data_IF_918554250439
#
_entry.id   IF_918554250439
#
_cell.length_a   1.000
_cell.length_b   1.000
_cell.length_c   1.000
_cell.angle_alpha   90.00
_cell.angle_beta   90.00
_cell.angle_gamma   90.00
#
_symmetry.space_group_name_H-M   'P 1'
#
loop_
_entity.id
_entity.type
_entity.pdbx_description
1 polymer ?
#
# COMPACT_ATOMS: atom_id res chain seq x y z
N UNK A 1 2.52 93.91 -2.92
CA UNK A 1 2.50 93.67 -4.82
C UNK A 1 2.25 92.49 -4.91
N UNK A 2 0.38 92.39 -5.41
CA UNK A 2 -0.27 91.07 -5.47
C UNK A 2 0.77 90.57 -6.49
N UNK A 3 1.14 89.22 -7.00
CA UNK A 3 1.40 88.34 -7.60
C UNK A 3 0.05 88.22 -9.57
N UNK A 4 0.40 88.68 -10.00
CA UNK A 4 -0.20 88.80 -10.85
C UNK A 4 -0.74 87.69 -12.14
N UNK A 5 -0.05 86.62 -10.92
CA UNK A 5 -0.03 84.96 -11.71
C UNK A 5 -0.41 83.78 -10.70
N UNK A 6 -1.42 84.48 -9.60
CA UNK A 6 -1.79 83.38 -8.31
C UNK A 6 -2.83 82.38 -8.60
N UNK A 7 -3.19 82.63 -9.58
CA UNK A 7 -4.01 81.73 -10.11
C UNK A 7 -3.72 80.72 -11.76
N UNK A 8 -2.93 80.82 -12.13
CA UNK A 8 -2.17 79.65 -12.85
C UNK A 8 -1.30 78.92 -11.55
N UNK A 9 -0.50 79.52 -10.58
CA UNK A 9 -0.18 78.95 -9.43
C UNK A 9 -0.89 77.71 -8.54
N UNK A 10 -2.30 78.32 -8.18
CA UNK A 10 -3.29 77.34 -7.76
C UNK A 10 -3.63 76.60 -8.94
N UNK A 11 -4.11 77.03 -10.08
CA UNK A 11 -4.44 75.89 -10.87
C UNK A 11 -3.68 74.39 -11.38
N UNK A 12 -2.08 75.34 -11.43
CA UNK A 12 -1.08 74.55 -11.08
C UNK A 12 -1.01 73.69 -9.80
N UNK A 13 -1.38 73.81 -9.31
CA UNK A 13 -0.95 73.09 -7.68
C UNK A 13 -2.76 71.98 -7.57
N UNK A 14 -3.73 72.72 -8.37
CA UNK A 14 -4.67 71.72 -8.13
C UNK A 14 -4.53 70.13 -9.34
N UNK A 15 -4.24 70.55 -9.95
CA UNK A 15 -3.92 69.42 -11.24
C UNK A 15 -2.56 68.45 -10.68
N UNK A 16 -1.87 68.99 -9.67
CA UNK A 16 -0.74 68.14 -9.37
C UNK A 16 -1.42 67.15 -7.79
N UNK A 17 -2.72 67.92 -7.39
CA UNK A 17 -2.84 67.53 -6.14
C UNK A 17 -4.18 66.20 -6.70
N UNK A 18 -4.79 66.57 -7.66
CA UNK A 18 -5.79 65.50 -8.46
C UNK A 18 -4.57 64.70 -8.83
N UNK A 19 -3.62 64.87 -9.83
CA UNK A 19 -3.00 63.59 -10.11
C UNK A 19 -2.05 62.87 -8.82
N UNK A 20 -1.97 63.70 -7.75
CA UNK A 20 -1.71 62.74 -6.93
C UNK A 20 -2.83 61.65 -5.94
N UNK A 21 -4.09 62.61 -5.85
CA UNK A 21 -5.00 61.92 -5.51
C UNK A 21 -5.37 60.44 -6.18
N UNK A 22 -5.25 60.97 -7.65
CA UNK A 22 -5.71 59.46 -8.70
C UNK A 22 -4.58 58.45 -8.56
N UNK A 23 -3.20 59.25 -8.58
CA UNK A 23 -2.00 57.92 -8.35
C UNK A 23 -2.15 57.04 -6.82
N UNK A 24 -2.75 57.71 -6.34
CA UNK A 24 -2.46 56.96 -4.84
C UNK A 24 -3.75 56.14 -4.61
N UNK A 25 -4.64 56.58 -5.37
CA UNK A 25 -6.05 55.68 -5.45
C UNK A 25 -5.32 54.46 -6.09
N UNK A 26 -4.93 54.39 -7.54
CA UNK A 26 -5.03 53.52 -8.29
C UNK A 26 -3.85 52.68 -7.84
N UNK A 27 -2.94 53.34 -6.82
CA UNK A 27 -1.93 51.89 -6.42
C UNK A 27 -2.98 51.42 -5.25
N UNK A 28 -3.61 51.85 -4.24
CA UNK A 28 -4.33 51.02 -3.36
C UNK A 28 -5.16 50.09 -3.81
N UNK A 29 -5.89 50.79 -5.00
CA UNK A 29 -6.53 49.52 -5.45
C UNK A 29 -5.99 48.39 -6.17
N UNK A 30 -4.78 48.84 -7.06
CA UNK A 30 -3.94 47.69 -7.42
C UNK A 30 -3.27 46.53 -6.09
N UNK A 31 -3.11 47.21 -4.81
CA UNK A 31 -2.55 46.51 -4.17
C UNK A 31 -3.94 45.54 -2.82
N UNK A 32 -4.85 46.42 -3.43
CA UNK A 32 -5.78 45.49 -2.46
C UNK A 32 -6.19 44.09 -3.52
N UNK A 33 -6.75 44.67 -4.66
CA UNK A 33 -6.58 43.86 -6.08
C UNK A 33 -5.51 42.34 -5.53
N UNK A 34 -4.24 42.89 -5.69
CA UNK A 34 -3.39 41.62 -5.00
C UNK A 34 -3.40 41.18 -3.93
N UNK A 35 -3.34 41.59 -2.84
CA UNK A 35 -3.86 40.68 -1.32
C UNK A 35 -4.98 40.08 -1.51
N UNK A 36 -5.89 40.58 -2.23
CA UNK A 36 -7.48 39.77 -2.46
C UNK A 36 -7.02 38.22 -3.10
N UNK A 37 -6.45 38.60 -4.05
CA UNK A 37 -6.04 37.81 -5.60
C UNK A 37 -5.07 37.03 -4.70
N UNK A 38 -3.66 37.37 -4.01
CA UNK A 38 -3.23 35.43 -3.71
C UNK A 38 -3.60 35.77 -1.91
N UNK A 39 -4.62 36.06 -1.08
CA UNK A 39 -5.48 35.42 -0.45
C UNK A 39 -6.48 34.42 -0.97
N UNK A 40 -7.15 34.09 -1.85
CA UNK A 40 -7.95 33.22 -2.99
C UNK A 40 -6.81 32.25 -3.37
N UNK A 41 -5.94 32.44 -3.54
CA UNK A 41 -4.91 31.94 -4.18
C UNK A 41 -4.05 30.90 -3.34
N UNK A 42 -3.94 31.41 -1.90
CA UNK A 42 -3.45 31.08 -0.86
C UNK A 42 -4.12 29.57 -0.19
N UNK A 43 -5.33 30.07 -0.21
CA UNK A 43 -6.65 29.35 0.41
C UNK A 43 -7.02 28.27 -0.55
N UNK A 44 -6.78 28.22 -1.91
CA UNK A 44 -6.88 27.21 -2.91
C UNK A 44 -5.62 26.15 -3.00
N UNK A 45 -4.09 26.64 -2.73
CA UNK A 45 -2.72 26.05 -2.63
C UNK A 45 -2.88 25.32 -1.38
N UNK A 46 -3.47 26.41 0.03
CA UNK A 46 -3.06 25.40 1.13
C UNK A 46 -4.48 24.08 1.07
N UNK A 47 -5.16 24.19 0.50
CA UNK A 47 -6.60 23.23 0.55
C UNK A 47 -6.05 21.63 -0.56
N UNK A 48 -5.30 22.14 -1.64
CA UNK A 48 -4.33 21.02 -2.41
C UNK A 48 -3.07 20.67 -1.71
N UNK A 49 -2.66 21.34 -0.99
CA UNK A 49 -1.65 20.60 -0.04
C UNK A 49 -2.44 19.87 0.96
N UNK A 50 -2.93 20.14 1.53
CA UNK A 50 -4.08 18.79 2.73
C UNK A 50 -4.54 17.96 1.77
N UNK A 51 -4.95 17.92 0.68
CA UNK A 51 -5.67 16.69 -0.35
C UNK A 51 -4.30 16.24 -0.57
N UNK A 52 -3.43 16.72 -0.94
CA UNK A 52 -2.02 15.95 -1.78
C UNK A 52 -1.38 14.99 -0.40
N UNK A 53 -1.50 16.05 0.76
CA UNK A 53 -0.32 14.97 2.07
C UNK A 53 -1.59 13.97 2.96
N UNK A 54 -2.78 14.45 2.82
CA UNK A 54 -3.83 12.97 3.23
C UNK A 54 -3.27 11.94 1.95
N UNK A 55 -3.19 12.10 0.84
CA UNK A 55 -3.48 10.85 -0.12
C UNK A 55 -1.56 10.52 -0.27
N UNK A 56 -0.54 10.97 0.45
CA UNK A 56 0.74 10.86 0.59
C UNK A 56 0.78 9.69 1.66
N UNK A 57 -0.27 10.36 2.53
CA UNK A 57 0.08 9.56 3.87
C UNK A 57 -0.80 8.27 3.89
N UNK A 58 -1.73 8.16 3.36
CA UNK A 58 -2.42 6.68 2.63
C UNK A 58 -1.09 5.76 1.73
N UNK A 59 -0.41 6.47 0.99
CA UNK A 59 0.23 5.84 -0.31
C UNK A 59 1.05 5.18 1.01
N UNK A 60 2.05 6.04 1.97
CA UNK A 60 2.86 5.74 2.82
C UNK A 60 2.60 4.44 3.51
N UNK A 61 1.15 4.38 4.08
CA UNK A 61 0.68 3.47 4.91
C UNK A 61 0.02 2.16 4.34
N UNK A 62 -0.21 2.41 2.87
CA UNK A 62 -0.26 1.35 1.55
C UNK A 62 0.75 0.20 1.71
N UNK A 63 2.04 1.06 1.46
CA UNK A 63 3.43 0.20 1.17
C UNK A 63 3.97 -0.16 2.09
N UNK A 64 4.05 -0.05 3.68
CA UNK A 64 4.14 -0.43 4.54
C UNK A 64 3.39 -1.67 4.71
N UNK A 65 1.78 -1.69 4.37
CA UNK A 65 1.21 -3.09 4.59
C UNK A 65 1.93 -4.12 3.75
N UNK A 66 2.05 -3.27 2.38
CA UNK A 66 2.14 -4.40 1.10
C UNK A 66 3.99 -5.07 1.63
N UNK A 67 4.79 -4.29 1.93
CA UNK A 67 6.15 -4.63 2.29
C UNK A 67 6.39 -5.82 3.47
N UNK A 68 5.47 -5.37 4.48
CA UNK A 68 5.03 -6.26 5.51
C UNK A 68 5.02 -7.67 5.13
N UNK A 69 4.37 -7.57 4.57
CA UNK A 69 3.09 -8.76 3.82
C UNK A 69 4.00 -9.11 3.00
N UNK A 70 4.97 -9.08 1.99
CA UNK A 70 5.77 -9.79 1.32
C UNK A 70 7.17 -9.79 2.04
N UNK A 71 7.30 -9.50 3.04
CA UNK A 71 8.09 -10.04 3.99
C UNK A 71 7.70 -11.51 4.67
N UNK A 72 6.77 -11.49 4.75
CA UNK A 72 6.22 -12.27 5.94
C UNK A 72 5.95 -13.90 4.91
N UNK A 73 5.65 -13.34 3.44
CA UNK A 73 5.34 -13.99 1.97
C UNK A 73 6.40 -14.82 1.98
N UNK A 74 7.52 -14.05 1.93
CA UNK A 74 9.02 -14.48 1.63
C UNK A 74 9.71 -15.72 2.38
N UNK A 75 9.63 -15.20 3.68
CA UNK A 75 10.16 -16.09 4.94
C UNK A 75 9.75 -17.65 4.34
N UNK A 76 8.46 -17.91 3.69
CA UNK A 76 6.87 -18.78 3.83
C UNK A 76 7.92 -20.07 2.77
N UNK A 77 8.29 -20.81 2.99
CA UNK A 77 9.27 -21.83 2.78
C UNK A 77 10.51 -21.69 2.35
N UNK A 78 11.29 -20.48 2.72
CA UNK A 78 12.79 -20.56 2.83
C UNK A 78 13.22 -21.14 3.87
N UNK A 79 13.09 -21.26 5.29
CA UNK A 79 13.22 -21.71 6.34
C UNK A 79 11.96 -23.09 6.80
N UNK A 80 12.42 -24.10 6.31
CA UNK A 80 12.14 -25.22 7.04
C UNK A 80 11.88 -25.41 8.98
N UNK A 81 12.75 -24.78 9.64
CA UNK A 81 12.97 -24.72 11.20
C UNK A 81 11.55 -23.49 11.18
N UNK A 82 11.25 -22.88 10.82
CA UNK A 82 10.17 -21.49 11.11
C UNK A 82 8.98 -22.37 10.90
N UNK A 83 8.27 -22.04 12.03
CA UNK A 83 6.39 -22.94 12.25
C UNK A 83 5.83 -22.26 11.27
N UNK A 84 5.51 -23.07 9.95
CA UNK A 84 4.74 -22.51 8.82
C UNK A 84 3.21 -22.24 9.61
N UNK A 85 2.53 -22.87 10.35
CA UNK A 85 1.10 -22.77 11.10
C UNK A 85 1.40 -21.07 11.49
N UNK A 86 1.71 -21.02 12.26
CA UNK A 86 2.22 -19.16 12.67
C UNK A 86 2.34 -18.75 11.39
N UNK A 87 3.23 -18.93 10.70
CA UNK A 87 3.32 -17.88 9.34
C UNK A 87 2.62 -17.85 8.64
N UNK A 88 1.58 -18.78 8.73
CA UNK A 88 0.19 -18.43 7.83
C UNK A 88 -0.48 -18.09 8.77
N UNK A 89 -0.72 -18.10 9.74
CA UNK A 89 -2.03 -16.69 10.63
C UNK A 89 -1.21 -15.34 10.30
N UNK A 90 0.24 -15.41 10.61
CA UNK A 90 0.56 -13.14 10.33
C UNK A 90 0.31 -13.20 8.81
N UNK A 91 0.68 -13.84 8.27
CA UNK A 91 0.25 -13.71 6.55
C UNK A 91 -1.24 -13.41 6.23
N UNK A 92 -2.13 -14.33 7.22
CA UNK A 92 -3.50 -14.14 6.73
C UNK A 92 -4.10 -12.92 7.77
N UNK A 93 -3.30 -12.69 8.66
CA UNK A 93 -3.92 -10.81 9.53
C UNK A 93 -3.12 -10.20 8.95
N UNK A 94 -1.96 -10.02 8.21
CA UNK A 94 -1.38 -8.92 7.51
C UNK A 94 -2.04 -8.64 6.01
N UNK A 95 -2.68 -9.80 5.52
CA UNK A 95 -3.70 -9.58 4.39
C UNK A 95 -4.87 -8.73 4.81
N UNK A 96 -5.31 -9.23 5.88
CA UNK A 96 -6.46 -8.53 6.50
C UNK A 96 -6.12 -7.05 6.22
N UNK A 97 -5.35 -6.43 7.28
CA UNK A 97 -4.83 -5.24 7.70
C UNK A 97 -5.08 -4.50 6.02
N UNK A 98 -3.87 -5.38 5.20
CA UNK A 98 -4.12 -4.06 3.91
C UNK A 98 -5.32 -4.31 2.70
N UNK A 99 -6.62 -5.11 3.58
CA UNK A 99 -7.63 -5.24 2.66
C UNK A 99 -8.21 -4.25 3.63
N UNK A 100 -8.30 -3.87 4.28
CA UNK A 100 -8.92 -2.82 5.29
C UNK A 100 -8.56 -1.80 4.65
N UNK A 101 -6.91 -1.04 4.93
CA UNK A 101 -6.48 -0.05 4.01
C UNK A 101 -6.87 0.36 2.62
N UNK A 102 -6.83 -1.31 1.96
CA UNK A 102 -7.28 -0.76 0.09
C UNK A 102 -8.77 -0.41 0.23
N UNK A 103 -9.64 -0.24 1.63
CA UNK A 103 -11.36 -0.17 1.16
C UNK A 103 -11.41 1.26 1.55
N UNK A 104 -10.55 2.01 2.54
CA UNK A 104 -9.93 3.51 2.25
C UNK A 104 -9.58 4.14 0.85
N UNK A 105 -9.18 3.86 0.38
CA UNK A 105 -8.48 4.44 -0.78
C UNK A 105 -9.70 4.41 -2.42
N UNK A 106 -9.27 4.92 -2.47
CA UNK A 106 -9.98 4.91 -3.68
C UNK A 106 -9.82 3.57 -5.01
N UNK A 107 -10.96 3.01 -5.21
CA UNK A 107 -10.93 1.61 -6.12
C UNK A 107 -10.34 1.76 -7.33
N UNK A 108 -10.31 2.57 -7.93
CA UNK A 108 -8.92 3.15 -9.42
C UNK A 108 -7.69 3.32 -9.00
N UNK A 109 -7.61 3.66 -7.95
CA UNK A 109 -5.95 3.85 -7.54
C UNK A 109 -6.07 2.71 -7.16
N UNK A 110 -6.43 1.97 -6.00
CA UNK A 110 -5.94 0.48 -5.69
C UNK A 110 -6.12 -1.02 -6.07
N UNK A 111 -6.64 -0.72 -7.64
CA UNK A 111 -6.86 -1.91 -7.91
C UNK A 111 -5.98 -3.17 -8.43
N UNK A 112 -5.01 -2.66 -8.51
CA UNK A 112 -3.50 -4.10 -8.62
C UNK A 112 -3.39 -4.37 -7.13
N UNK A 113 -3.28 -3.98 -6.02
CA UNK A 113 -3.39 -3.90 -4.62
C UNK A 113 -4.32 -5.21 -4.28
N UNK A 114 -5.85 -4.61 -4.65
CA UNK A 114 -7.08 -5.22 -4.36
C UNK A 114 -6.74 -6.83 -5.40
N UNK A 115 -6.68 -7.04 -6.73
CA UNK A 115 -5.95 -8.00 -7.27
C UNK A 115 -4.85 -9.15 -6.29
N UNK A 116 -3.87 -8.21 -6.31
CA UNK A 116 -2.62 -9.38 -5.46
C UNK A 116 -3.23 -9.52 -3.95
N UNK A 117 -4.09 -8.92 -3.37
CA UNK A 117 -4.76 -9.27 -2.34
C UNK A 117 -5.19 -10.83 -2.05
N UNK A 118 -6.09 -10.68 -3.01
CA UNK A 118 -6.99 -11.92 -3.78
C UNK A 118 -6.49 -13.03 -4.46
N UNK A 119 -5.14 -12.55 -4.63
CA UNK A 119 -4.63 -13.76 -5.01
C UNK A 119 -3.94 -14.74 -4.08
N UNK A 120 -3.51 -13.82 -2.74
CA UNK A 120 -2.88 -14.42 -2.01
C UNK A 120 -3.94 -15.56 -1.34
N UNK A 121 -5.25 -15.74 -1.30
CA UNK A 121 -5.79 -16.89 -0.80
C UNK A 121 -5.90 -18.35 -1.69
N UNK A 122 -5.59 -17.88 -2.95
CA UNK A 122 -5.47 -18.90 -3.87
C UNK A 122 -3.88 -19.10 -3.54
N UNK A 123 -2.82 -18.93 -2.95
CA UNK A 123 -1.76 -19.64 -2.89
C UNK A 123 -1.50 -20.07 -2.06
N UNK A 124 -2.48 -19.40 -0.48
CA UNK A 124 -1.85 -20.08 0.97
C UNK A 124 -2.88 -21.51 0.35
N UNK A 125 -3.93 -21.64 0.13
CA UNK A 125 -5.01 -22.81 -0.13
C UNK A 125 -3.96 -23.73 -1.15
N UNK A 126 -3.47 -23.75 -1.88
CA UNK A 126 -2.64 -24.55 -3.07
C UNK A 126 -1.09 -24.95 -2.17
N UNK A 127 -1.06 -24.14 -1.40
CA UNK A 127 0.22 -24.69 -0.37
C UNK A 127 -0.47 -25.56 0.56
N UNK A 128 -1.55 -25.23 1.07
CA UNK A 128 -1.70 -26.42 2.40
C UNK A 128 -2.15 -27.26 1.83
N UNK A 129 -3.08 -27.35 0.06
CA UNK A 129 -3.40 -28.72 -0.14
C UNK A 129 -2.03 -29.17 -0.72
N UNK A 130 -0.88 -28.46 -0.66
CA UNK A 130 0.70 -29.76 -1.51
C UNK A 130 0.93 -30.15 -0.23
N UNK A 131 1.07 -29.36 1.26
CA UNK A 131 1.66 -29.80 2.29
C UNK A 131 0.56 -30.94 3.00
N UNK A 132 -0.27 -30.88 2.83
CA UNK A 132 -1.25 -32.33 2.57
C UNK A 132 -1.24 -33.81 1.99
N UNK A 133 -0.70 -33.46 0.41
CA UNK A 133 -0.64 -33.99 -0.50
C UNK A 133 0.67 -35.03 0.20
N UNK A 134 2.07 -33.94 0.48
CA UNK A 134 2.97 -34.55 0.53
C UNK A 134 3.19 -35.26 1.95
N UNK A 135 2.43 -34.78 3.44
CA UNK A 135 1.96 -36.11 4.43
C UNK A 135 1.71 -37.25 4.11
N UNK A 136 0.03 -37.29 2.90
CA UNK A 136 0.15 -38.52 2.92
C UNK A 136 1.04 -39.19 1.78
N UNK A 137 1.10 -38.85 0.94
CA UNK A 137 2.24 -39.37 0.08
C UNK A 137 3.15 -39.99 0.99
N UNK A 138 3.64 -39.66 2.14
CA UNK A 138 4.65 -40.33 3.14
C UNK A 138 4.31 -40.86 4.00
N UNK A 139 3.13 -41.30 4.38
CA UNK A 139 2.32 -42.54 5.13
C UNK A 139 2.33 -43.50 4.49
N UNK A 140 1.81 -43.13 3.25
CA UNK A 140 1.71 -44.46 2.22
C UNK A 140 3.07 -45.10 1.49
N UNK A 141 3.61 -44.24 1.87
CA UNK A 141 5.17 -44.93 1.10
C UNK A 141 5.89 -45.71 3.04
N UNK A 142 5.49 -44.87 3.98
CA UNK A 142 6.18 -45.95 5.10
C UNK A 142 5.34 -46.98 5.44
N UNK A 143 4.19 -47.10 4.95
CA UNK A 143 2.87 -48.00 5.10
C UNK A 143 3.93 -49.08 4.25
N UNK A 144 3.74 -48.56 2.99
CA UNK A 144 4.54 -49.93 1.61
C UNK A 144 5.86 -50.40 1.81
N UNK A 145 6.66 -49.53 2.51
CA UNK A 145 7.89 -50.04 2.86
C UNK A 145 7.72 -50.96 3.86
N UNK A 146 7.38 -50.79 4.88
CA UNK A 146 6.65 -52.04 6.35
C UNK A 146 6.43 -52.82 5.57
N UNK A 147 5.17 -52.84 5.22
CA UNK A 147 4.45 -54.12 4.24
C UNK A 147 5.06 -54.91 3.50
N UNK A 148 6.10 -54.27 2.65
CA UNK A 148 7.90 -55.09 1.57
C UNK A 148 8.71 -55.59 2.48
N UNK A 149 9.11 -54.74 3.78
CA UNK A 149 9.97 -55.87 5.08
C UNK A 149 9.42 -56.62 5.82
N UNK A 150 7.46 -56.99 5.81
CA UNK A 150 7.23 -57.75 6.62
C UNK A 150 7.32 -59.07 5.27
N UNK A 151 6.63 -58.73 4.26
CA UNK A 151 6.89 -60.00 3.31
C UNK A 151 7.84 -60.31 3.40
N UNK A 152 9.36 -59.38 3.21
CA UNK A 152 10.58 -60.20 3.38
C UNK A 152 10.51 -61.26 4.27
N UNK A 153 10.64 -60.80 5.38
CA UNK A 153 10.58 -61.74 6.58
C UNK A 153 9.95 -62.64 6.33
N UNK A 154 8.33 -62.94 6.49
CA UNK A 154 7.87 -64.00 6.25
C UNK A 154 8.54 -64.78 5.35
N UNK A 155 8.70 -64.36 3.80
CA UNK A 155 9.39 -65.39 3.09
C UNK A 155 10.62 -66.07 3.31
N UNK A 156 11.30 -65.10 4.44
CA UNK A 156 12.58 -65.79 5.06
C UNK A 156 12.23 -66.87 6.29
N UNK A 157 10.95 -66.80 6.93
CA UNK A 157 10.45 -68.05 8.04
C UNK A 157 10.10 -68.78 7.35
N UNK A 158 9.57 -68.87 5.95
CA UNK A 158 8.98 -69.77 5.39
C UNK A 158 10.10 -70.56 4.51
N UNK A 159 10.96 -70.08 4.33
CA UNK A 159 12.41 -70.79 3.56
C UNK A 159 12.70 -71.63 4.87
N UNK A 160 13.10 -71.01 6.07
CA UNK A 160 13.60 -72.01 7.19
C UNK A 160 12.85 -72.73 8.39
N UNK A 161 11.57 -72.97 7.74
CA UNK A 161 10.52 -73.87 8.39
C UNK A 161 9.86 -75.19 7.49
N UNK A 162 11.29 -75.68 6.24
CA UNK A 162 11.00 -76.63 5.65
C UNK A 162 9.67 -76.96 5.04
N UNK A 163 9.07 -75.99 4.83
CA UNK A 163 7.53 -76.17 3.76
C UNK A 163 8.07 -75.42 2.48
N UNK A 164 7.99 -76.22 1.47
CA UNK A 164 8.03 -76.37 -0.05
C UNK A 164 6.49 -76.09 -0.29
N UNK A 165 6.33 -74.57 -0.88
CA UNK A 165 5.17 -74.39 -1.42
C UNK A 165 4.97 -74.41 -2.52
N UNK A 166 5.31 -75.72 -3.39
CA UNK A 166 4.57 -75.76 -5.21
C UNK A 166 3.47 -75.05 -5.29
N UNK A 167 4.05 -74.13 -6.44
CA UNK A 167 2.93 -73.89 -6.94
C UNK A 167 1.26 -72.81 -6.32
#
# INVERSE_FOLDING_TARGET
>A
MKAKNSEKIIHGYLKFAGGLFISTALSMTLLAGFIHTNSSEYKLMKSKTEEYDKIYAGQIALVDKVDSLYNYLSLMGSNEQLNQIMLQKVVSTRKMELIEELQRMDTKDVLIYNNLASQINVFLETKEAIRKAVIEESLVRNDLMRCVQDNKQAARKLTLGNISVEK
#
